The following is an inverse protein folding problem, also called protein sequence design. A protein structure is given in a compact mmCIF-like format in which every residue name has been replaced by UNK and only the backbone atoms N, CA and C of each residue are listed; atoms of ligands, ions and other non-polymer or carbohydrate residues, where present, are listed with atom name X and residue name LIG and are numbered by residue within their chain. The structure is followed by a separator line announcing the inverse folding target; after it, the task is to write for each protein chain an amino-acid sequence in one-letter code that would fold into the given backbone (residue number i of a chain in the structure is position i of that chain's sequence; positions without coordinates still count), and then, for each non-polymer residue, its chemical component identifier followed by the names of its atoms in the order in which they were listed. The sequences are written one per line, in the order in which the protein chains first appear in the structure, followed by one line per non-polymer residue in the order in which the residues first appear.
data_IF_000921998848
#
_entry.id   IF_000921998848
#
_cell.length_a   1.000
_cell.length_b   1.000
_cell.length_c   1.000
_cell.angle_alpha   90.00
_cell.angle_beta   90.00
_cell.angle_gamma   90.00
#
_symmetry.space_group_name_H-M   'P 1'
#
loop_
_entity.id
_entity.type
_entity.pdbx_description
1 polymer ?
#
# COMPACT_ATOMS: atom_id res chain seq x y z
N UNK A 1 6.42 -14.86 -23.09
CA UNK A 1 6.23 -15.86 -21.87
C UNK A 1 7.05 -16.88 -22.32
N UNK A 2 6.20 -18.06 -23.44
CA UNK A 2 6.22 -19.27 -24.04
C UNK A 2 7.98 -19.94 -24.68
N UNK A 3 8.41 -18.41 -24.16
CA UNK A 3 9.84 -18.99 -25.06
C UNK A 3 10.73 -19.51 -23.29
N UNK A 4 10.46 -18.73 -22.31
CA UNK A 4 11.06 -18.99 -20.80
C UNK A 4 10.83 -20.27 -20.51
N UNK A 5 9.50 -20.94 -20.52
CA UNK A 5 9.23 -22.04 -20.71
C UNK A 5 9.96 -23.83 -21.33
N UNK A 6 10.98 -22.88 -22.10
CA UNK A 6 11.60 -23.96 -22.81
C UNK A 6 12.90 -23.70 -22.12
N UNK A 7 12.99 -23.02 -21.04
CA UNK A 7 14.57 -22.60 -20.46
C UNK A 7 14.47 -22.86 -18.86
N UNK A 8 15.11 -23.69 -18.60
CA UNK A 8 14.81 -23.39 -17.04
C UNK A 8 15.74 -22.73 -16.36
N UNK A 9 16.46 -22.03 -17.12
CA UNK A 9 17.72 -21.09 -16.41
C UNK A 9 17.35 -19.66 -16.85
N UNK A 10 15.63 -19.32 -17.21
CA UNK A 10 15.78 -17.79 -17.55
C UNK A 10 15.06 -17.09 -16.37
N UNK A 11 15.72 -16.18 -16.03
CA UNK A 11 15.72 -15.08 -15.52
C UNK A 11 15.28 -13.68 -15.62
N UNK A 12 15.19 -13.74 -16.69
CA UNK A 12 15.17 -12.28 -17.40
C UNK A 12 14.05 -12.31 -18.87
N UNK A 13 13.31 -11.59 -18.72
CA UNK A 13 12.32 -11.49 -20.31
C UNK A 13 12.58 -10.02 -21.02
N UNK A 14 12.53 -10.22 -22.02
CA UNK A 14 12.49 -9.11 -23.18
C UNK A 14 11.42 -8.49 -24.16
N UNK A 15 10.85 -7.67 -23.78
CA UNK A 15 9.34 -6.68 -24.97
C UNK A 15 8.07 -6.45 -24.18
N UNK A 16 7.26 -6.45 -24.27
CA UNK A 16 6.00 -6.10 -24.03
C UNK A 16 5.76 -7.38 -23.05
N UNK A 17 5.40 -7.87 -21.83
CA UNK A 17 5.00 -8.81 -20.86
C UNK A 17 3.79 -8.31 -20.72
N UNK A 18 2.80 -9.85 -20.75
CA UNK A 18 1.83 -9.32 -19.85
C UNK A 18 1.34 -10.68 -18.54
N UNK A 19 1.53 -10.03 -17.26
CA UNK A 19 1.37 -11.30 -16.61
C UNK A 19 0.27 -12.36 -16.83
N UNK A 20 0.51 -13.54 -16.20
CA UNK A 20 -0.43 -14.67 -16.76
C UNK A 20 -1.22 -14.86 -15.97
N UNK A 21 -2.14 -14.99 -16.35
CA UNK A 21 -3.49 -15.60 -15.70
C UNK A 21 -3.49 -16.83 -14.71
N UNK A 22 -2.69 -17.89 -16.11
CA UNK A 22 -3.29 -19.04 -15.96
C UNK A 22 -1.56 -19.21 -15.12
N UNK A 23 -2.36 -20.54 -13.64
CA UNK A 23 -1.33 -20.97 -12.91
C UNK A 23 0.07 -21.90 -13.36
N UNK A 24 0.37 -22.00 -14.99
CA UNK A 24 1.54 -22.90 -15.14
C UNK A 24 2.42 -22.01 -15.34
N UNK A 25 1.88 -20.21 -16.16
CA UNK A 25 2.81 -19.54 -16.87
C UNK A 25 3.32 -18.94 -15.30
N UNK A 26 2.45 -18.53 -14.03
CA UNK A 26 2.96 -18.13 -12.82
C UNK A 26 4.22 -18.77 -12.42
N UNK A 27 4.24 -20.04 -12.39
CA UNK A 27 5.97 -20.93 -11.85
C UNK A 27 6.60 -19.79 -12.74
N UNK A 28 6.57 -20.01 -14.18
CA UNK A 28 7.45 -18.87 -14.52
C UNK A 28 8.48 -18.18 -14.31
N UNK A 29 7.00 -16.87 -14.07
CA UNK A 29 6.98 -15.52 -13.67
C UNK A 29 8.02 -15.80 -12.03
N UNK A 30 7.64 -16.38 -11.40
CA UNK A 30 8.17 -16.19 -10.01
C UNK A 30 9.87 -16.43 -10.12
N UNK A 31 10.47 -17.01 -11.24
CA UNK A 31 11.83 -16.93 -11.70
C UNK A 31 11.95 -15.94 -11.99
N UNK A 32 11.65 -15.26 -12.97
CA UNK A 32 11.71 -14.04 -13.16
C UNK A 32 12.17 -12.82 -12.50
N UNK A 33 13.25 -12.04 -12.25
CA UNK A 33 14.17 -11.13 -11.88
C UNK A 33 13.87 -10.02 -12.45
N UNK A 34 14.12 -10.09 -13.47
CA UNK A 34 14.29 -8.28 -14.85
C UNK A 34 12.98 -8.89 -15.46
N UNK A 35 12.57 -7.41 -16.11
CA UNK A 35 12.02 -7.51 -17.24
C UNK A 35 12.79 -6.03 -18.05
N UNK A 36 13.14 -6.00 -19.38
CA UNK A 36 13.68 -5.17 -20.12
C UNK A 36 12.33 -4.79 -21.14
N UNK A 37 11.34 -3.73 -21.07
CA UNK A 37 10.48 -3.45 -22.07
C UNK A 37 9.14 -3.57 -20.88
N UNK A 38 8.03 -3.31 -21.37
CA UNK A 38 6.22 -3.23 -20.49
C UNK A 38 6.00 -4.39 -20.13
N UNK A 39 5.48 -4.28 -19.02
CA UNK A 39 4.82 -5.50 -17.58
C UNK A 39 3.22 -4.74 -17.68
N UNK A 40 2.71 -5.34 -17.94
CA UNK A 40 0.90 -5.71 -18.35
C UNK A 40 0.69 -6.09 -17.23
N UNK A 41 -0.57 -5.80 -16.58
CA UNK A 41 -1.19 -6.53 -15.80
C UNK A 41 -2.69 -6.16 -15.99
N UNK A 42 -3.19 -7.10 -16.72
CA UNK A 42 -4.74 -6.85 -17.16
C UNK A 42 -5.41 -7.95 -17.09
N UNK A 43 -6.97 -7.99 -16.19
CA UNK A 43 -8.07 -8.58 -16.39
C UNK A 43 -7.60 -9.83 -15.27
N UNK A 44 -7.10 -10.01 -14.45
CA UNK A 44 -6.65 -10.62 -13.58
C UNK A 44 -7.38 -10.67 -12.39
N UNK A 45 -7.03 -11.89 -11.69
CA UNK A 45 -8.08 -12.36 -10.32
C UNK A 45 -7.45 -11.98 -8.89
N UNK A 46 -5.94 -11.18 -8.93
CA UNK A 46 -5.17 -10.95 -8.01
C UNK A 46 -5.69 -10.05 -6.96
N UNK A 47 -5.68 -10.15 -5.85
CA UNK A 47 -5.93 -8.93 -4.83
C UNK A 47 -5.05 -8.02 -4.72
N UNK A 48 -3.46 -8.67 -4.74
CA UNK A 48 -2.39 -7.80 -4.40
C UNK A 48 -1.37 -7.56 -5.97
N UNK A 49 -0.36 -6.76 -5.67
CA UNK A 49 0.64 -6.69 -6.48
C UNK A 49 1.89 -7.45 -6.07
N UNK A 50 1.65 -8.28 -5.67
CA UNK A 50 2.87 -9.36 -5.11
C UNK A 50 3.55 -9.72 -5.94
N UNK A 51 3.28 -10.10 -7.48
CA UNK A 51 4.40 -10.77 -8.15
C UNK A 51 5.24 -9.73 -8.79
N UNK A 52 5.00 -8.53 -8.74
CA UNK A 52 5.84 -7.29 -8.94
C UNK A 52 7.12 -7.30 -7.47
N UNK A 53 6.98 -8.22 -6.81
CA UNK A 53 8.17 -8.04 -5.59
C UNK A 53 9.42 -8.47 -5.91
N UNK A 54 10.11 -8.05 -6.13
CA UNK A 54 11.68 -8.42 -6.15
C UNK A 54 11.86 -8.05 -8.19
N UNK A 55 11.11 -7.87 -8.65
CA UNK A 55 11.28 -7.37 -9.93
C UNK A 55 11.74 -6.36 -10.72
N UNK A 56 12.63 -6.31 -11.26
CA UNK A 56 13.14 -5.08 -11.92
C UNK A 56 12.68 -4.82 -13.04
N UNK A 57 12.23 -3.57 -13.41
CA UNK A 57 11.70 -3.44 -14.86
C UNK A 57 12.39 -2.04 -15.63
N UNK A 58 13.14 -2.55 -16.57
CA UNK A 58 13.83 -1.73 -17.73
C UNK A 58 13.17 -1.24 -18.57
N UNK A 59 12.24 -0.10 -18.61
CA UNK A 59 10.93 0.38 -19.79
C UNK A 59 11.88 1.07 -21.13
N UNK A 60 11.49 0.12 -21.77
CA UNK A 60 12.08 1.45 -23.04
C UNK A 60 11.36 2.70 -23.99
N UNK A 61 10.02 2.36 -23.29
CA UNK A 61 8.67 3.74 -24.00
C UNK A 61 8.48 3.90 -22.60
N UNK A 62 7.23 5.21 -22.30
CA UNK A 62 6.66 5.65 -21.20
C UNK A 62 5.79 4.69 -20.97
N UNK A 63 4.55 4.41 -19.54
CA UNK A 63 4.00 3.54 -19.58
C UNK A 63 4.68 1.98 -18.94
N UNK A 64 5.84 2.05 -18.55
CA UNK A 64 7.07 0.65 -18.07
C UNK A 64 6.01 -0.34 -17.76
N UNK A 65 5.16 0.46 -17.00
CA UNK A 65 4.20 -0.83 -15.70
C UNK A 65 2.52 -0.25 -16.31
N UNK A 66 1.39 -1.71 -16.64
CA UNK A 66 0.07 -1.43 -16.78
C UNK A 66 -0.28 -2.09 -16.17
N UNK A 67 -1.14 -1.22 -15.54
CA UNK A 67 -2.51 -2.13 -14.06
C UNK A 67 -3.55 -1.20 -15.01
N UNK A 68 -4.15 -2.88 -15.31
CA UNK A 68 -5.93 -2.70 -16.32
C UNK A 68 -6.69 -3.11 -15.92
N UNK A 69 -7.90 -3.16 -15.98
CA UNK A 69 -9.09 -3.39 -15.47
C UNK A 69 -9.28 -4.98 -14.63
N UNK A 70 -8.50 -4.57 -13.63
CA UNK A 70 -8.24 -5.27 -12.48
C UNK A 70 -9.21 -4.72 -11.13
N UNK A 71 -10.73 -5.52 -11.49
CA UNK A 71 -11.61 -5.22 -10.39
C UNK A 71 -11.55 -5.74 -9.08
N UNK A 72 -10.45 -6.97 -8.62
CA UNK A 72 -10.28 -7.47 -7.44
C UNK A 72 -9.23 -7.02 -6.82
N UNK A 73 -7.97 -6.34 -7.87
CA UNK A 73 -6.69 -5.39 -6.99
C UNK A 73 -7.19 -4.56 -6.06
N UNK A 74 -6.62 -4.81 -5.21
CA UNK A 74 -6.68 -4.02 -4.03
C UNK A 74 -5.77 -3.36 -2.84
N UNK A 75 -4.54 -4.21 -3.32
CA UNK A 75 -3.53 -3.74 -2.23
C UNK A 75 -2.17 -3.63 -3.33
N UNK A 76 -1.83 -2.40 -4.00
CA UNK A 76 -0.93 -2.00 -4.52
C UNK A 76 0.38 -1.31 -4.19
N UNK A 77 0.70 -1.94 -2.53
CA UNK A 77 1.76 -1.38 -2.01
C UNK A 77 3.30 -1.56 -2.51
N UNK A 78 3.06 -2.56 -2.59
CA UNK A 78 4.56 -3.25 -4.07
C UNK A 78 4.69 -2.45 -4.67
N UNK A 79 4.27 -1.63 -5.31
CA UNK A 79 4.73 -0.85 -6.63
C UNK A 79 5.36 0.75 -5.55
N UNK A 80 5.57 0.36 -4.47
CA UNK A 80 6.66 1.26 -3.44
C UNK A 80 8.32 0.57 -3.41
N UNK A 81 8.08 -0.58 -3.33
CA UNK A 81 9.47 -1.42 -3.79
C UNK A 81 9.74 -1.60 -4.84
N UNK A 82 8.26 -1.61 -6.29
CA UNK A 82 9.63 -1.87 -7.38
C UNK A 82 10.26 -1.29 -8.41
N UNK A 83 11.46 -1.66 -8.55
CA UNK A 83 11.99 -0.76 -9.72
C UNK A 83 11.71 -0.62 -11.17
N UNK A 84 11.72 0.27 -10.87
CA UNK A 84 11.19 0.64 -12.60
C UNK A 84 12.30 2.01 -13.29
N UNK A 85 12.64 1.73 -14.36
CA UNK A 85 13.70 2.76 -14.95
C UNK A 85 13.17 2.48 -16.19
N UNK A 86 13.45 4.12 -17.21
CA UNK A 86 12.72 4.28 -18.40
C UNK A 86 12.20 5.73 -18.25
N UNK A 87 11.65 5.57 -19.68
CA UNK A 87 10.81 7.00 -19.87
C UNK A 87 9.50 7.40 -18.88
N UNK A 88 9.26 8.45 -18.60
CA UNK A 88 8.03 8.57 -17.72
C UNK A 88 6.85 8.92 -18.65
N UNK A 89 5.60 8.98 -18.32
CA UNK A 89 5.28 8.50 -16.83
C UNK A 89 5.79 6.97 -16.93
N UNK A 90 5.96 5.94 -15.43
CA UNK A 90 6.13 4.71 -15.43
C UNK A 90 5.02 4.13 -15.35
N UNK A 91 3.96 4.47 -14.59
CA UNK A 91 2.58 4.20 -14.05
C UNK A 91 2.14 4.20 -15.10
N UNK A 92 0.79 3.35 -15.47
CA UNK A 92 -0.18 3.42 -16.33
C UNK A 92 -1.37 2.91 -15.67
N UNK A 93 -2.51 3.42 -15.47
CA UNK A 93 -3.72 2.63 -14.90
C UNK A 93 -4.84 3.12 -15.26
N UNK A 94 -5.76 1.82 -15.19
CA UNK A 94 -7.16 2.25 -16.42
C UNK A 94 -7.95 1.24 -15.46
N UNK A 95 -9.45 1.56 -15.40
CA UNK A 95 -10.29 0.49 -14.86
C UNK A 95 -10.02 -0.34 -13.99
N UNK A 96 -9.42 0.35 -12.68
CA UNK A 96 -9.07 -0.74 -11.67
C UNK A 96 -10.12 0.35 -10.55
N UNK A 97 -11.23 -0.37 -9.73
CA UNK A 97 -12.40 -0.06 -9.06
C UNK A 97 -12.24 -0.49 -7.88
N UNK A 98 -11.13 -0.63 -7.15
CA UNK A 98 -11.03 -1.48 -5.88
C UNK A 98 -9.79 -1.29 -5.21
N UNK A 99 -8.68 -0.31 -5.19
CA UNK A 99 -7.85 -0.25 -4.31
C UNK A 99 -8.30 0.58 -3.38
N UNK A 100 -7.64 0.22 -2.54
CA UNK A 100 -7.17 -0.02 -1.10
C UNK A 100 -6.63 0.23 -0.34
N UNK A 101 -5.98 1.30 0.82
CA UNK A 101 -5.12 1.73 1.54
C UNK A 101 -5.01 2.74 2.65
N UNK A 102 -4.57 2.50 3.84
CA UNK A 102 -4.78 3.56 4.42
C UNK A 102 -4.19 4.92 3.87
N UNK A 103 -4.44 6.02 4.43
CA UNK A 103 -4.14 7.56 3.67
C UNK A 103 -2.32 7.62 3.83
N UNK A 104 -1.51 7.53 4.88
CA UNK A 104 0.05 6.94 4.90
C UNK A 104 0.29 6.58 3.50
N UNK A 105 -0.84 5.43 3.52
CA UNK A 105 0.06 4.66 2.30
C UNK A 105 -0.12 4.97 0.79
N UNK A 106 -0.99 5.49 0.95
CA UNK A 106 -1.99 6.34 -0.27
C UNK A 106 -1.35 7.29 -1.12
N UNK A 107 -0.91 8.11 -0.27
CA UNK A 107 0.11 9.78 0.00
C UNK A 107 2.04 8.65 -0.70
N UNK A 108 2.19 8.09 -0.30
CA UNK A 108 3.35 7.05 -1.03
C UNK A 108 3.23 6.76 -1.72
N UNK A 109 1.91 6.06 -2.30
CA UNK A 109 1.94 5.71 -4.08
C UNK A 109 1.63 6.05 -4.62
N UNK A 110 1.01 7.24 -4.55
CA UNK A 110 0.73 8.87 -5.44
C UNK A 110 1.75 9.81 -6.01
N UNK A 111 2.51 9.61 -4.89
CA UNK A 111 4.06 10.54 -5.35
C UNK A 111 4.89 9.43 -5.66
N UNK A 112 4.90 8.21 -5.53
CA UNK A 112 5.81 6.87 -6.28
C UNK A 112 5.24 6.90 -7.81
N UNK A 113 4.27 7.30 -8.12
CA UNK A 113 3.13 6.87 -9.55
C UNK A 113 3.11 8.22 -10.28
N UNK A 114 2.99 9.42 -8.97
CA UNK A 114 2.73 10.56 -9.99
C UNK A 114 1.71 10.90 -10.34
N UNK A 115 0.40 10.45 -10.03
CA UNK A 115 -0.64 10.26 -10.53
C UNK A 115 -2.07 10.23 -9.34
N UNK A 116 -3.27 11.02 -9.27
CA UNK A 116 -3.86 11.01 -8.50
C UNK A 116 -5.04 9.18 -8.84
N UNK A 117 -4.93 8.61 -8.15
CA UNK A 117 -6.13 7.03 -8.30
C UNK A 117 -7.15 7.48 -7.72
N UNK A 118 -8.01 6.50 -7.84
CA UNK A 118 -9.38 6.39 -7.45
C UNK A 118 -9.44 5.31 -6.12
N UNK A 119 -9.60 5.27 -5.32
CA UNK A 119 -9.40 4.63 -3.99
C UNK A 119 -11.33 4.04 -3.28
N UNK A 120 -11.06 3.17 -2.94
CA UNK A 120 -12.06 2.77 -2.23
C UNK A 120 -11.81 2.17 -1.07
N UNK A 121 -12.73 3.50 0.02
CA UNK A 121 -12.89 3.61 1.25
C UNK A 121 -13.28 2.63 2.31
N UNK A 122 -14.23 1.22 1.29
CA UNK A 122 -15.13 0.37 2.67
C UNK A 122 -14.48 -0.16 2.64
N UNK A 123 -12.97 -0.58 2.47
CA UNK A 123 -11.98 -1.92 3.41
C UNK A 123 -11.44 -1.34 4.60
N UNK A 124 -11.68 0.19 4.44
CA UNK A 124 -11.07 0.27 5.87
C UNK A 124 -11.94 0.18 7.29
N UNK A 125 -11.02 0.35 8.41
CA UNK A 125 -11.91 -0.49 9.61
C UNK A 125 -11.86 0.69 10.67
N UNK A 126 -12.69 0.69 11.40
CA UNK A 126 -13.06 1.03 12.94
C UNK A 126 -12.35 0.22 13.65
N UNK A 127 -11.18 0.45 14.59
CA UNK A 127 -10.39 -0.05 15.55
C UNK A 127 -11.63 0.45 17.24
N UNK A 128 -10.71 -0.37 18.16
CA UNK A 128 -11.18 0.24 19.29
C UNK A 128 -9.85 1.23 19.59
N UNK A 129 -10.35 1.97 20.86
CA UNK A 129 -9.53 3.02 21.41
C UNK A 129 -9.02 2.25 22.42
N UNK A 130 -7.67 3.12 23.35
CA UNK A 130 -6.96 2.27 24.31
C UNK A 130 -5.90 3.73 24.52
N UNK A 131 -4.82 2.90 25.43
CA UNK A 131 -3.95 3.51 25.54
C UNK A 131 -2.95 3.29 24.55
N UNK A 132 -1.91 4.44 24.27
CA UNK A 132 -0.73 4.31 22.90
C UNK A 132 0.14 3.20 24.06
N UNK A 133 0.58 2.12 23.61
CA UNK A 133 2.02 1.52 24.06
C UNK A 133 2.30 0.64 22.88
N UNK A 134 3.28 -0.69 23.30
CA UNK A 134 3.87 -1.12 22.05
C UNK A 134 2.53 -2.11 21.37
N UNK A 135 2.26 -3.00 23.04
CA UNK A 135 0.82 -3.72 22.70
C UNK A 135 -0.71 -3.32 21.57
N UNK A 136 -0.68 -2.15 21.96
CA UNK A 136 -1.64 -1.87 21.23
C UNK A 136 -1.60 -1.38 20.19
N UNK A 137 -0.70 -0.96 19.44
CA UNK A 137 0.34 -0.67 18.05
C UNK A 137 0.13 -1.62 17.36
N UNK A 138 1.06 -2.83 17.97
CA UNK A 138 1.06 -4.10 17.26
C UNK A 138 -0.72 -4.59 16.97
N UNK A 139 -1.75 -4.39 17.77
CA UNK A 139 -2.99 -5.21 17.69
C UNK A 139 -3.89 -4.03 16.94
N UNK A 140 -3.06 -2.90 16.36
CA UNK A 140 -3.94 -2.12 15.78
C UNK A 140 -3.56 -2.50 14.11
N UNK A 141 -4.90 -2.59 13.33
CA UNK A 141 -5.28 -3.15 12.22
C UNK A 141 -4.63 -2.09 11.19
N UNK A 142 -4.19 -2.85 9.78
CA UNK A 142 -3.09 -2.35 8.99
C UNK A 142 -4.47 -1.44 8.13
N UNK A 143 -5.54 -1.55 8.06
CA UNK A 143 -6.47 -0.58 7.25
C UNK A 143 -7.22 0.16 8.68
N UNK A 144 -6.91 0.07 9.81
CA UNK A 144 -7.40 1.26 10.52
C UNK A 144 -7.68 2.50 9.65
N UNK A 145 -8.53 3.04 10.01
CA UNK A 145 -8.27 4.76 9.46
C UNK A 145 -9.61 5.30 10.98
N UNK A 146 -10.31 4.76 11.81
CA UNK A 146 -10.74 5.48 12.63
C UNK A 146 -10.78 4.62 14.00
N UNK A 147 -10.50 5.48 14.77
CA UNK A 147 -10.61 5.28 16.22
C UNK A 147 -12.36 5.05 17.12
N UNK A 148 -12.72 4.11 17.64
CA UNK A 148 -14.04 4.16 18.36
C UNK A 148 -13.30 4.29 19.86
N UNK A 149 -13.85 5.39 20.80
CA UNK A 149 -13.24 5.72 21.88
C UNK A 149 -12.19 6.38 21.94
N UNK A 150 -11.88 6.30 22.99
CA UNK A 150 -10.53 7.56 23.19
C UNK A 150 -9.32 6.98 23.06
N UNK A 151 -8.23 7.84 22.34
CA UNK A 151 -6.78 7.24 22.52
C UNK A 151 -6.24 8.33 23.17
N UNK A 152 -5.26 7.46 23.85
CA UNK A 152 -4.75 7.95 25.23
C UNK A 152 -3.39 7.91 24.97
N UNK A 153 -2.65 8.53 25.14
CA UNK A 153 -1.10 9.00 24.60
C UNK A 153 -0.82 9.40 25.88
N UNK A 154 -0.20 8.24 27.09
CA UNK A 154 0.46 8.76 28.44
C UNK A 154 1.34 8.44 28.87
N UNK A 155 2.62 8.93 29.48
CA UNK A 155 3.44 7.97 30.16
C UNK A 155 4.56 7.79 29.80
N UNK A 156 4.67 7.95 28.45
CA UNK A 156 5.76 7.43 27.06
C UNK A 156 7.04 8.60 27.78
N UNK A 157 8.09 7.98 27.77
CA UNK A 157 9.18 7.94 28.28
C UNK A 157 10.16 7.92 27.09
N UNK A 158 9.59 7.09 26.51
CA UNK A 158 10.37 6.73 24.66
C UNK A 158 9.46 6.62 23.93
N UNK A 159 9.24 6.93 22.11
CA UNK A 159 8.17 6.49 21.38
C UNK A 159 8.30 4.82 21.26
N UNK A 160 7.34 4.58 21.51
CA UNK A 160 6.82 2.55 21.17
C UNK A 160 7.20 2.39 20.03
N UNK A 161 8.04 1.55 19.45
CA UNK A 161 7.97 0.88 18.20
C UNK A 161 6.29 0.06 17.63
N UNK A 162 6.86 1.24 16.19
CA UNK A 162 4.87 1.60 15.21
C UNK A 162 4.44 2.45 15.40
N UNK A 163 4.82 3.38 16.45
CA UNK A 163 4.20 4.68 16.36
C UNK A 163 3.82 5.34 15.06
N UNK A 164 3.98 5.12 13.99
CA UNK A 164 4.28 5.54 13.28
C UNK A 164 3.03 4.90 12.55
N UNK A 165 2.31 3.85 13.21
CA UNK A 165 1.06 3.13 12.41
C UNK A 165 0.12 4.45 12.68
N UNK A 166 0.48 5.03 13.85
CA UNK A 166 -0.73 6.05 13.73
C UNK A 166 -1.14 7.31 12.85
N UNK A 167 0.15 7.19 11.66
CA UNK A 167 -0.34 8.05 10.60
C UNK A 167 -1.45 7.86 10.26
N UNK A 168 -1.89 6.52 10.03
CA UNK A 168 -2.88 6.05 8.94
C UNK A 168 -4.47 6.37 9.75
N UNK A 169 -4.49 7.34 10.61
CA UNK A 169 -5.74 7.38 11.49
C UNK A 169 -6.14 8.49 11.22
N UNK A 170 -7.47 8.63 10.82
CA UNK A 170 -8.10 10.00 9.93
C UNK A 170 -9.10 10.66 10.99
N UNK A 171 -9.51 9.66 11.76
CA UNK A 171 -11.40 9.79 12.31
C UNK A 171 -11.06 9.24 14.02
N UNK A 172 -11.20 10.07 15.39
CA UNK A 172 -11.47 9.51 16.02
C UNK A 172 -12.92 9.77 17.08
N UNK A 173 -13.50 8.78 16.99
CA UNK A 173 -15.12 8.81 17.47
C UNK A 173 -14.83 8.83 19.12
N UNK A 174 -14.12 9.72 19.63
CA UNK A 174 -13.84 9.86 21.26
C UNK A 174 -12.76 11.13 21.01
N UNK A 175 -12.01 10.91 22.61
CA UNK A 175 -11.17 11.76 22.83
C UNK A 175 -9.85 11.49 22.54
N UNK A 176 -8.87 12.53 22.08
CA UNK A 176 -7.88 12.38 21.75
C UNK A 176 -6.80 12.80 23.73
N UNK A 177 -6.45 12.05 23.89
CA UNK A 177 -5.94 12.43 25.09
C UNK A 177 -4.46 12.76 25.46
N UNK A 178 -3.42 13.60 25.79
CA UNK A 178 -2.00 13.36 25.55
C UNK A 178 -1.79 14.10 27.08
N UNK A 179 -1.19 13.36 27.51
CA UNK A 179 -0.66 14.30 28.79
C UNK A 179 0.55 13.61 29.66
N UNK A 180 1.38 13.60 30.81
CA UNK A 180 2.65 14.00 31.34
C UNK A 180 3.63 13.17 30.10
N UNK A 181 3.84 13.29 29.01
CA UNK A 181 4.85 12.46 27.79
C UNK A 181 6.45 13.32 28.16
N UNK A 182 7.10 12.21 28.23
CA UNK A 182 8.73 13.17 27.92
C UNK A 182 9.22 12.87 27.03
N UNK A 183 8.98 11.89 26.18
CA UNK A 183 9.15 11.90 24.59
C UNK A 183 8.49 12.32 23.44
N UNK A 184 7.42 12.83 24.02
CA UNK A 184 6.28 13.27 22.55
C UNK A 184 6.52 14.57 22.87
N UNK A 185 7.48 15.18 21.75
CA UNK A 185 7.60 17.00 21.11
C UNK A 185 6.74 17.61 20.40
N UNK A 186 5.94 16.23 19.44
CA UNK A 186 4.94 17.03 18.91
C UNK A 186 4.01 15.98 18.19
N UNK A 187 3.17 15.89 17.72
CA UNK A 187 1.38 14.83 17.07
C UNK A 187 2.18 14.96 15.66
N UNK A 188 3.33 14.63 15.60
CA UNK A 188 3.22 14.48 13.81
C UNK A 188 3.09 12.64 13.55
N UNK A 189 3.16 12.22 14.33
CA UNK A 189 2.20 10.55 14.37
C UNK A 189 1.39 10.76 13.84
N UNK A 190 0.22 11.40 13.98
CA UNK A 190 -1.01 11.49 13.87
C UNK A 190 -1.36 12.78 12.86
N UNK A 191 -0.33 12.79 11.69
CA UNK A 191 -0.23 13.83 10.79
C UNK A 191 -1.79 13.84 9.68
N UNK A 192 -2.30 12.50 9.79
CA UNK A 192 -3.31 12.42 8.87
C UNK A 192 -4.82 12.81 9.02
N UNK A 193 -4.53 12.81 10.91
CA UNK A 193 -6.22 13.37 12.04
C UNK A 193 -6.91 14.65 11.23
N UNK A 194 -7.85 14.39 10.82
CA UNK A 194 -8.75 15.31 10.47
C UNK A 194 -9.87 15.75 11.28
N UNK A 195 -10.17 14.89 12.08
CA UNK A 195 -11.67 14.65 12.60
C UNK A 195 -11.31 14.14 14.40
N UNK A 196 -12.31 14.78 15.23
CA UNK A 196 -12.23 14.03 16.43
C UNK A 196 -13.81 14.63 17.42
N UNK A 197 -14.46 13.51 17.10
CA UNK A 197 -15.60 14.07 17.96
C UNK A 197 -16.12 13.26 18.65
N UNK A 198 -16.97 13.71 19.40
CA UNK A 198 -17.35 12.61 21.03
C UNK A 198 -18.71 12.89 20.78
N UNK A 199 -19.11 11.58 20.98
CA UNK A 199 -20.59 11.30 20.79
C UNK A 199 -21.57 11.22 21.92
N UNK A 200 -20.81 11.59 22.76
CA UNK A 200 -21.41 11.85 24.41
C UNK A 200 -21.69 13.19 24.59
N UNK A 201 -22.09 14.22 22.86
CA UNK A 201 -22.54 15.39 23.57
C UNK A 201 -23.47 15.65 22.83
N UNK A 202 -24.55 14.49 21.80
CA UNK A 202 -25.68 14.72 21.83
C UNK A 202 -27.25 14.67 22.75
#
# INVERSE_FOLDING_TARGET
MKMALKRKDCTALVGDVIYPGDAYMRDVWLKISKVYGTVTVDDNYEHDLGMLKNLTIDGWLPRVVRIVNNRQLRHIDELLKTKVTGPEPHFWFHNNTSFCHPVNVIKKIEAKVKTKLSWDDKCLKQCAGGIVNAKYLNELHKLCNRISGNLIITDLRGLPPGIDKLEQIEKIDGQLIVKKNSAVKDLSFLSNLKEINNPSKK
#
